data_IF_102942497913
#
_entry.id   IF_102942497913
#
_cell.length_a   1.000
_cell.length_b   1.000
_cell.length_c   1.000
_cell.angle_alpha   90.00
_cell.angle_beta   90.00
_cell.angle_gamma   90.00
#
_symmetry.space_group_name_H-M   'P 1'
#
loop_
_entity.id
_entity.type
_entity.pdbx_description
1 polymer ?
#
# COMPACT_ATOMS: atom_id res chain seq x y z
N UNK A 1 54.64 -14.15 -27.11
CA UNK A 1 53.99 -15.51 -27.27
C UNK A 1 52.98 -15.05 -25.93
N UNK A 2 51.53 -14.36 -26.53
CA UNK A 2 50.52 -13.68 -25.55
C UNK A 2 49.80 -15.05 -25.19
N UNK A 3 49.77 -14.93 -23.63
CA UNK A 3 48.91 -15.71 -22.68
C UNK A 3 47.95 -14.69 -22.57
N UNK A 4 46.63 -14.94 -23.02
CA UNK A 4 45.56 -14.38 -22.93
C UNK A 4 44.46 -14.92 -21.67
N UNK A 5 43.94 -13.95 -20.43
CA UNK A 5 43.29 -14.45 -19.30
C UNK A 5 42.37 -15.27 -19.63
N UNK A 6 41.15 -16.76 -19.55
CA UNK A 6 40.61 -17.28 -19.22
C UNK A 6 39.69 -16.66 -18.03
N UNK A 7 39.41 -15.59 -17.87
CA UNK A 7 38.32 -15.31 -16.49
C UNK A 7 37.29 -14.88 -17.24
N UNK A 8 36.19 -15.05 -17.27
CA UNK A 8 35.26 -14.81 -17.82
C UNK A 8 33.43 -15.61 -18.35
N UNK A 9 33.50 -16.55 -17.38
CA UNK A 9 32.20 -17.45 -17.32
C UNK A 9 31.31 -17.81 -16.43
N UNK A 10 31.82 -17.38 -15.04
CA UNK A 10 31.91 -17.58 -14.13
C UNK A 10 31.12 -16.71 -13.11
N UNK A 11 31.78 -15.47 -13.94
CA UNK A 11 30.98 -14.32 -13.40
C UNK A 11 29.17 -13.48 -13.74
N UNK A 12 28.94 -14.13 -14.95
CA UNK A 12 27.76 -14.03 -15.67
C UNK A 12 26.85 -15.27 -14.85
N UNK A 13 27.05 -16.42 -14.80
CA UNK A 13 26.04 -16.98 -14.22
C UNK A 13 25.77 -16.43 -12.50
N UNK A 14 26.71 -15.63 -11.56
CA UNK A 14 26.39 -14.99 -10.38
C UNK A 14 25.60 -14.10 -10.32
N UNK A 15 25.72 -13.16 -11.76
CA UNK A 15 25.19 -12.01 -12.03
C UNK A 15 23.38 -12.56 -12.10
N UNK A 16 23.13 -13.61 -12.98
CA UNK A 16 21.76 -13.52 -13.33
C UNK A 16 21.32 -14.35 -12.04
N UNK A 17 22.01 -14.97 -11.17
CA UNK A 17 21.59 -15.53 -9.85
C UNK A 17 21.09 -14.23 -9.35
N UNK A 18 21.34 -13.63 -9.11
CA UNK A 18 21.00 -12.44 -8.52
C UNK A 18 20.07 -11.41 -8.71
N UNK A 19 19.57 -11.67 -10.59
CA UNK A 19 18.17 -11.23 -11.08
C UNK A 19 17.25 -12.44 -10.85
N UNK A 20 17.38 -13.29 -10.81
CA UNK A 20 16.36 -14.68 -10.69
C UNK A 20 15.69 -14.48 -9.39
N UNK A 21 16.52 -13.88 -8.13
CA UNK A 21 16.00 -14.06 -6.83
C UNK A 21 14.48 -12.93 -6.19
N UNK A 22 14.54 -11.86 -6.89
CA UNK A 22 13.62 -10.89 -6.79
C UNK A 22 12.38 -11.53 -6.99
N UNK A 23 12.43 -11.78 -8.69
CA UNK A 23 11.38 -12.08 -9.49
C UNK A 23 10.69 -13.27 -9.10
N UNK A 24 11.53 -14.43 -8.15
CA UNK A 24 10.83 -15.72 -8.09
C UNK A 24 10.12 -15.25 -6.43
N UNK A 25 11.17 -14.34 -5.81
CA UNK A 25 9.95 -14.07 -4.47
C UNK A 25 8.52 -13.25 -5.31
N UNK A 26 8.71 -12.48 -6.02
CA UNK A 26 7.33 -11.91 -6.66
C UNK A 26 6.80 -12.78 -7.04
N UNK A 27 6.97 -14.26 -7.38
CA UNK A 27 6.27 -14.99 -8.46
C UNK A 27 5.74 -15.90 -7.23
N UNK A 28 6.65 -16.42 -5.79
CA UNK A 28 6.13 -16.63 -4.47
C UNK A 28 4.74 -15.67 -4.14
N UNK A 29 4.81 -14.55 -3.87
CA UNK A 29 3.58 -13.73 -3.78
C UNK A 29 2.30 -13.91 -4.33
N UNK A 30 2.55 -14.19 -5.62
CA UNK A 30 2.00 -14.13 -6.59
C UNK A 30 0.80 -15.69 -6.47
N UNK A 31 1.82 -16.53 -6.09
CA UNK A 31 0.97 -17.83 -5.90
C UNK A 31 0.37 -17.83 -4.44
N UNK A 32 1.00 -17.51 -3.16
CA UNK A 32 -0.08 -16.88 -2.45
C UNK A 32 -1.12 -16.38 -1.93
N UNK A 33 -1.34 -14.93 -3.64
CA UNK A 33 -2.60 -14.24 -4.02
C UNK A 33 -3.21 -15.82 -4.51
N UNK A 34 -2.92 -16.23 -5.36
CA UNK A 34 -3.35 -16.89 -6.24
C UNK A 34 -4.16 -18.28 -5.29
N UNK A 35 -3.35 -18.99 -4.31
CA UNK A 35 -4.24 -19.43 -3.48
C UNK A 35 -5.36 -18.85 -2.15
N UNK A 36 -4.62 -17.66 -2.02
CA UNK A 36 -6.04 -17.28 -1.50
C UNK A 36 -7.26 -17.17 -2.28
N UNK A 37 -7.45 -17.25 -3.68
CA UNK A 37 -8.52 -17.14 -4.30
C UNK A 37 -9.07 -18.52 -4.41
N UNK A 38 -8.14 -19.37 -4.15
CA UNK A 38 -8.47 -21.25 -4.40
C UNK A 38 -9.69 -21.38 -3.15
N UNK A 39 -8.87 -20.98 -1.97
CA UNK A 39 -9.33 -21.45 -0.29
C UNK A 39 -10.56 -20.05 -0.26
N UNK A 40 -10.70 -19.14 -0.62
CA UNK A 40 -12.01 -18.99 -0.49
C UNK A 40 -13.03 -19.03 -1.66
N UNK A 41 -12.69 -19.73 -2.69
CA UNK A 41 -13.96 -20.03 -3.58
C UNK A 41 -14.33 -21.46 -2.52
N UNK A 42 -13.19 -22.54 -2.25
CA UNK A 42 -13.60 -24.07 -1.74
C UNK A 42 -14.43 -23.38 -0.12
N UNK A 43 -14.43 -21.99 0.12
CA UNK A 43 -15.21 -21.67 1.55
C UNK A 43 -14.18 -21.46 2.61
N UNK A 44 -13.08 -22.15 2.93
CA UNK A 44 -11.80 -21.59 3.66
C UNK A 44 -11.49 -20.23 3.96
N UNK A 45 -11.97 -19.32 3.94
CA UNK A 45 -11.89 -17.82 4.31
C UNK A 45 -10.97 -17.31 5.03
N UNK A 46 -10.24 -17.90 6.30
CA UNK A 46 -9.52 -17.76 6.98
C UNK A 46 -7.92 -17.98 6.86
N UNK A 47 -8.11 -19.66 5.80
CA UNK A 47 -6.83 -19.63 5.35
C UNK A 47 -6.66 -18.79 3.99
N UNK A 48 -7.30 -18.48 3.32
CA UNK A 48 -7.09 -16.99 2.32
C UNK A 48 -7.11 -16.34 2.86
N UNK A 49 -7.41 -15.67 3.72
CA UNK A 49 -7.02 -14.13 4.62
C UNK A 49 -5.40 -14.22 5.05
N UNK A 50 -5.00 -15.28 5.90
CA UNK A 50 -3.83 -15.93 5.88
C UNK A 50 -2.87 -15.58 5.28
N UNK A 51 -2.83 -16.44 3.87
CA UNK A 51 -2.27 -16.44 2.67
C UNK A 51 -1.98 -15.12 2.22
N UNK A 52 -3.40 -13.85 2.04
CA UNK A 52 -2.90 -12.53 1.27
C UNK A 52 -1.73 -12.30 2.47
N UNK A 53 -2.15 -12.25 3.84
CA UNK A 53 -0.80 -11.70 4.97
C UNK A 53 0.48 -12.50 4.77
N UNK A 54 0.58 -13.94 4.23
CA UNK A 54 2.11 -14.15 3.94
C UNK A 54 2.46 -13.24 2.54
N UNK A 55 1.35 -13.10 1.77
CA UNK A 55 1.70 -12.69 0.51
C UNK A 55 2.36 -11.13 0.52
N UNK A 56 1.76 -10.68 1.48
CA UNK A 56 2.55 -9.05 1.71
C UNK A 56 4.08 -9.33 2.81
N UNK A 57 4.51 -10.32 3.20
CA UNK A 57 5.64 -10.52 3.72
C UNK A 57 6.55 -10.74 2.53
N UNK A 58 5.94 -11.27 1.54
CA UNK A 58 7.05 -11.99 -0.12
C UNK A 58 7.36 -10.51 -0.32
N UNK A 59 6.03 -9.77 -0.79
CA UNK A 59 5.56 -8.14 -1.35
C UNK A 59 7.20 -7.62 -0.40
N UNK A 60 7.24 -7.78 0.94
CA UNK A 60 7.95 -6.78 1.55
C UNK A 60 9.35 -7.14 0.99
N UNK A 61 9.62 -8.90 0.94
CA UNK A 61 10.78 -9.05 1.02
C UNK A 61 11.69 -9.03 -0.34
N UNK A 62 11.14 -8.94 -1.47
CA UNK A 62 11.05 -9.08 -2.85
C UNK A 62 11.66 -7.85 -3.25
N UNK A 63 11.07 -6.64 -2.70
CA UNK A 63 11.15 -4.96 -2.65
C UNK A 63 12.81 -4.90 -2.13
N UNK A 64 12.60 -5.39 -0.77
CA UNK A 64 13.77 -5.44 0.21
C UNK A 64 15.26 -5.91 -1.02
N UNK A 65 15.31 -7.21 -1.05
CA UNK A 65 16.00 -7.59 -1.50
C UNK A 65 16.38 -6.79 -3.01
N UNK A 66 15.42 -6.55 -3.99
CA UNK A 66 16.02 -6.03 -5.45
C UNK A 66 16.36 -4.17 -5.09
N UNK A 67 16.60 -3.71 -3.95
CA UNK A 67 16.93 -2.65 -4.01
C UNK A 67 18.42 -2.95 -3.11
N UNK A 68 18.43 -3.96 -2.28
CA UNK A 68 19.87 -4.12 -1.84
C UNK A 68 20.83 -4.96 -2.75
N UNK A 69 20.51 -5.15 -4.09
CA UNK A 69 21.19 -5.61 -5.34
C UNK A 69 21.41 -5.31 -6.62
N UNK A 70 20.59 -3.95 -6.18
CA UNK A 70 20.70 -3.24 -7.00
C UNK A 70 20.03 -3.63 -8.58
N UNK A 71 19.38 -4.66 -8.17
CA UNK A 71 18.74 -5.33 -9.55
C UNK A 71 17.28 -4.93 -9.63
N UNK A 72 17.04 -3.99 -10.17
CA UNK A 72 15.50 -3.56 -10.39
C UNK A 72 15.35 -3.34 -12.29
N UNK A 73 15.08 -4.11 -12.84
CA UNK A 73 14.54 -4.73 -13.88
C UNK A 73 13.29 -4.27 -14.16
N UNK A 74 13.21 -3.32 -15.68
CA UNK A 74 11.92 -2.75 -16.02
C UNK A 74 10.97 -4.15 -16.19
N UNK A 75 11.29 -5.51 -16.82
CA UNK A 75 10.44 -5.91 -16.35
C UNK A 75 10.00 -6.66 -14.66
N UNK A 76 11.05 -6.35 -14.34
CA UNK A 76 10.34 -6.72 -12.82
C UNK A 76 9.24 -6.17 -11.98
N UNK A 77 9.89 -4.58 -12.63
CA UNK A 77 8.85 -3.85 -12.19
C UNK A 77 7.43 -3.79 -12.36
N UNK A 78 7.42 -4.31 -13.75
CA UNK A 78 5.64 -4.52 -14.45
C UNK A 78 5.12 -5.83 -13.56
N UNK A 79 6.14 -7.19 -13.26
CA UNK A 79 5.87 -8.39 -12.74
C UNK A 79 5.21 -7.91 -11.52
N UNK A 80 6.29 -7.26 -10.69
CA UNK A 80 5.77 -6.86 -9.25
C UNK A 80 4.48 -6.28 -9.17
N UNK A 81 4.03 -5.17 -10.10
CA UNK A 81 2.54 -4.40 -10.66
C UNK A 81 1.51 -5.71 -10.58
N UNK A 82 2.14 -6.53 -11.55
CA UNK A 82 0.96 -7.71 -12.00
C UNK A 82 0.56 -8.42 -10.41
N UNK A 83 1.55 -8.89 -10.07
CA UNK A 83 1.83 -9.96 -8.87
C UNK A 83 0.87 -8.88 -7.57
N UNK A 84 1.25 -8.17 -7.42
CA UNK A 84 -0.31 -7.37 -6.35
C UNK A 84 -1.39 -6.90 -6.54
N UNK A 85 -1.42 -6.70 -7.74
CA UNK A 85 -2.86 -7.14 -8.52
C UNK A 85 -3.82 -7.89 -8.26
N UNK A 86 -2.98 -8.69 -8.04
CA UNK A 86 -3.56 -10.74 -7.62
C UNK A 86 -3.52 -11.02 -6.69
N UNK A 87 -2.29 -10.56 -5.85
CA UNK A 87 -2.62 -10.89 -4.60
C UNK A 87 -3.39 -10.20 -3.99
N UNK A 88 -3.45 -8.89 -3.72
CA UNK A 88 -3.72 -7.76 -2.82
C UNK A 88 -4.91 -7.01 -3.48
N UNK A 89 -5.13 -7.45 -5.17
CA UNK A 89 -6.45 -6.62 -5.86
C UNK A 89 -7.39 -7.49 -5.74
N UNK A 90 -7.29 -8.77 -6.64
CA UNK A 90 -8.20 -9.29 -6.67
C UNK A 90 -8.42 -10.23 -5.65
N UNK A 91 -7.59 -11.43 -5.02
CA UNK A 91 -7.72 -12.47 -3.79
C UNK A 91 -8.37 -11.52 -2.86
N UNK A 92 -8.31 -10.22 -2.17
CA UNK A 92 -9.10 -10.15 -0.96
C UNK A 92 -10.66 -9.47 -1.34
N UNK A 93 -10.65 -8.81 -2.99
CA UNK A 93 -11.89 -8.58 -3.37
C UNK A 93 -12.62 -10.09 -3.83
N UNK A 94 -12.20 -11.03 -4.02
CA UNK A 94 -12.98 -12.26 -4.00
C UNK A 94 -12.79 -12.91 -2.94
N UNK A 95 -11.81 -13.01 -1.61
CA UNK A 95 -12.48 -13.64 -0.60
C UNK A 95 -13.42 -12.91 0.26
N UNK A 96 -13.54 -11.55 0.20
CA UNK A 96 -14.66 -10.70 0.30
C UNK A 96 -15.86 -10.59 -0.05
N UNK A 97 -15.97 -11.08 -1.69
CA UNK A 97 -17.13 -11.00 -2.11
C UNK A 97 -17.95 -12.51 -1.83
N UNK A 98 -17.29 -13.97 -1.75
CA UNK A 98 -17.45 -15.33 -1.34
C UNK A 98 -17.80 -14.86 0.11
N UNK A 99 -16.99 -14.33 1.10
CA UNK A 99 -17.35 -14.78 2.29
C UNK A 99 -19.02 -13.88 2.68
N UNK A 100 -18.92 -12.32 2.49
CA UNK A 100 -19.80 -11.23 3.12
C UNK A 100 -20.46 -11.15 2.16
N UNK A 101 -20.55 -10.91 0.98
CA UNK A 101 -20.83 -10.16 0.66
C UNK A 101 -22.23 -10.79 -0.38
N UNK A 102 -21.99 -12.11 -0.91
CA UNK A 102 -22.83 -13.05 -1.28
C UNK A 102 -24.37 -12.59 -1.51
N UNK A 103 -24.89 -12.04 0.31
CA UNK A 103 -26.06 -11.86 0.44
C UNK A 103 -26.69 -10.40 -0.46
N UNK A 104 -25.59 -9.53 -0.72
CA UNK A 104 -26.19 -8.31 -1.46
C UNK A 104 -26.22 -8.79 -3.16
N UNK A 105 -25.81 -9.61 -3.62
CA UNK A 105 -26.18 -9.61 -5.30
C UNK A 105 -25.28 -9.22 -6.02
N UNK A 106 -25.97 -8.12 -6.25
CA UNK A 106 -25.67 -6.81 -7.60
C UNK A 106 -24.53 -6.01 -6.84
N UNK A 107 -25.44 -5.25 -5.74
CA UNK A 107 -23.79 -4.45 -5.02
C UNK A 107 -22.79 -4.88 -4.62
N UNK A 108 -22.89 -6.68 -4.08
CA UNK A 108 -22.13 -7.67 -3.65
C UNK A 108 -20.75 -7.29 -4.42
N UNK A 109 -21.25 -8.14 -5.86
CA UNK A 109 -20.13 -8.18 -6.70
C UNK A 109 -19.71 -6.82 -7.38
N UNK A 110 -20.26 -5.21 -7.37
CA UNK A 110 -20.44 -4.39 -7.98
C UNK A 110 -19.40 -4.00 -6.59
N UNK A 111 -18.99 -3.91 -5.09
CA UNK A 111 -18.11 -3.33 -4.19
C UNK A 111 -16.66 -4.21 -4.36
N UNK A 112 -17.09 -5.78 -4.94
CA UNK A 112 -15.45 -6.42 -4.82
C UNK A 112 -14.76 -5.86 -6.46
N UNK A 113 -15.61 -5.80 -7.40
CA UNK A 113 -14.86 -5.14 -8.58
C UNK A 113 -14.49 -4.23 -8.02
N UNK A 114 -15.15 -2.70 -7.56
CA UNK A 114 -14.54 -1.85 -7.59
C UNK A 114 -13.27 -1.69 -6.71
N UNK A 115 -12.75 -2.63 -5.73
CA UNK A 115 -11.58 -2.55 -4.75
C UNK A 115 -10.95 -3.27 -5.41
N UNK A 116 -10.63 -4.38 -6.70
CA UNK A 116 -9.94 -4.47 -7.56
C UNK A 116 -9.77 -3.61 -8.50
N UNK A 117 -10.76 -2.24 -9.04
CA UNK A 117 -10.62 -1.60 -10.12
C UNK A 117 -9.67 -0.23 -9.52
N UNK A 118 -10.11 0.33 -8.14
CA UNK A 118 -9.62 1.13 -7.66
C UNK A 118 -7.89 0.44 -7.38
N UNK A 119 -7.36 -0.37 -6.92
CA UNK A 119 -6.37 -1.34 -6.93
C UNK A 119 -5.36 -0.86 -7.96
N UNK A 120 -6.15 -1.24 -9.06
CA UNK A 120 -5.26 -1.42 -10.51
C UNK A 120 -5.33 -0.09 -10.80
N UNK A 121 -6.26 1.05 -10.57
CA UNK A 121 -5.62 2.30 -11.08
C UNK A 121 -4.83 3.20 -10.11
N UNK A 122 -4.61 2.33 -8.79
CA UNK A 122 -3.63 3.09 -8.02
C UNK A 122 -2.16 2.64 -8.33
N UNK A 123 -1.70 1.53 -8.96
CA UNK A 123 -0.51 0.59 -9.25
C UNK A 123 -0.48 1.56 -10.68
N UNK A 124 -0.91 1.64 -11.60
CA UNK A 124 -1.28 2.24 -13.19
C UNK A 124 -0.47 3.64 -12.78
N UNK A 125 -1.31 4.83 -11.93
CA UNK A 125 -1.16 6.04 -11.55
C UNK A 125 0.25 5.83 -10.85
N UNK A 126 1.05 4.81 -9.29
CA UNK A 126 2.28 4.74 -9.34
C UNK A 126 2.83 4.38 -10.11
N UNK A 127 2.77 3.72 -11.03
CA UNK A 127 4.19 2.97 -12.04
C UNK A 127 4.35 4.55 -13.21
N UNK A 128 3.19 4.90 -13.66
CA UNK A 128 3.04 6.60 -14.34
C UNK A 128 4.36 7.43 -13.61
N UNK A 129 3.90 7.71 -12.56
CA UNK A 129 4.58 8.90 -11.75
C UNK A 129 6.18 8.71 -11.48
N UNK A 130 6.63 6.86 -10.93
CA UNK A 130 7.90 6.80 -10.99
C UNK A 130 9.03 7.09 -11.80
N UNK A 131 8.21 7.55 -13.06
CA UNK A 131 8.98 7.58 -14.13
C UNK A 131 9.19 8.96 -14.53
N UNK A 132 8.69 10.05 -13.81
CA UNK A 132 8.28 11.40 -14.24
C UNK A 132 8.36 12.16 -12.82
N UNK A 133 9.01 11.82 -11.50
CA UNK A 133 8.78 12.60 -10.45
C UNK A 133 9.96 12.87 -9.72
N UNK A 134 10.89 13.12 -9.08
CA UNK A 134 11.75 12.42 -8.26
C UNK A 134 11.54 12.71 -6.38
N UNK A 135 10.41 12.79 -6.16
CA UNK A 135 9.49 13.15 -4.98
C UNK A 135 9.09 11.91 -4.27
N UNK A 136 10.08 11.91 -3.37
CA UNK A 136 9.40 10.18 -2.17
C UNK A 136 8.00 10.23 -1.68
N UNK A 137 7.04 10.96 -2.26
CA UNK A 137 5.70 11.24 -1.11
C UNK A 137 4.93 10.15 -2.25
N UNK A 138 4.24 9.15 -1.36
CA UNK A 138 3.27 8.34 -1.88
C UNK A 138 2.06 8.88 -1.84
N UNK A 139 1.28 9.21 -2.84
CA UNK A 139 0.14 9.56 -2.71
C UNK A 139 -0.99 8.52 -2.74
N UNK A 140 -1.82 8.20 -1.63
CA UNK A 140 -3.09 7.18 -1.55
C UNK A 140 -2.82 5.84 -0.75
N UNK A 141 -3.26 4.90 -0.27
CA UNK A 141 -3.26 4.17 0.44
C UNK A 141 -2.11 2.81 -0.38
N UNK A 142 -1.27 2.44 0.36
CA UNK A 142 -0.78 1.57 -0.29
C UNK A 142 -2.20 0.16 -0.48
N UNK A 143 -1.95 -0.40 -1.28
CA UNK A 143 -2.41 -1.70 -2.45
C UNK A 143 -2.32 -2.95 -1.07
N UNK A 144 -1.14 -3.03 -0.78
CA UNK A 144 -0.88 -4.52 0.27
C UNK A 144 -1.20 -3.55 1.63
N UNK A 145 -1.90 -2.82 1.99
CA UNK A 145 -1.89 -2.22 3.50
C UNK A 145 -3.84 -2.49 2.79
N UNK A 146 -4.04 -1.81 2.26
CA UNK A 146 -5.48 -1.99 1.92
C UNK A 146 -6.17 -3.49 1.82
N UNK A 147 -5.18 -4.34 1.26
CA UNK A 147 -5.42 -5.89 1.15
C UNK A 147 -5.02 -6.54 3.12
N UNK A 148 -4.48 -6.12 3.42
CA UNK A 148 -4.06 -6.18 5.28
C UNK A 148 -5.76 -5.96 5.89
N UNK A 149 -6.04 -4.73 5.87
CA UNK A 149 -6.89 -4.45 6.16
C UNK A 149 -8.53 -5.18 6.01
N UNK A 150 -8.62 -6.15 4.48
CA UNK A 150 -9.53 -6.81 4.28
C UNK A 150 -9.12 -7.92 5.44
N UNK A 151 -8.23 -8.58 4.75
CA UNK A 151 -7.44 -9.94 5.77
C UNK A 151 -7.87 -9.54 6.80
N UNK A 152 -6.98 -8.91 7.78
CA UNK A 152 -7.72 -8.58 9.17
C UNK A 152 -8.90 -8.79 9.26
N UNK A 153 -9.94 -8.03 8.97
CA UNK A 153 -11.21 -7.90 9.37
C UNK A 153 -11.97 -9.52 9.51
N UNK A 154 -11.31 -10.58 8.21
CA UNK A 154 -12.35 -11.56 8.49
C UNK A 154 -10.94 -12.69 9.79
N UNK A 155 -9.95 -12.17 9.69
CA UNK A 155 -9.51 -13.03 10.68
C UNK A 155 -9.73 -12.58 12.14
N UNK A 156 -10.11 -11.18 12.35
CA UNK A 156 -10.63 -11.22 13.25
C UNK A 156 -12.39 -11.50 13.63
N UNK A 157 -12.81 -11.26 12.17
CA UNK A 157 -14.04 -11.65 13.04
C UNK A 157 -14.14 -13.05 12.92
N UNK A 158 -13.38 -14.29 12.46
CA UNK A 158 -13.11 -15.62 13.03
C UNK A 158 -12.31 -16.06 14.49
N UNK A 159 -11.90 -14.93 15.13
CA UNK A 159 -11.78 -15.36 16.26
C UNK A 159 -12.82 -14.64 17.41
N UNK A 160 -13.43 -13.87 16.92
CA UNK A 160 -14.87 -13.53 18.08
C UNK A 160 -15.72 -14.37 17.23
N UNK A 161 -16.16 -14.59 16.68
CA UNK A 161 -17.46 -15.41 15.76
C UNK A 161 -17.09 -16.39 14.56
N UNK A 162 -17.57 -17.68 14.85
CA UNK A 162 -16.99 -18.50 13.68
C UNK A 162 -18.31 -18.40 12.70
N UNK A 163 -17.85 -18.16 11.40
CA UNK A 163 -18.71 -18.69 9.93
C UNK A 163 -18.75 -17.48 9.03
N UNK A 164 -20.04 -17.51 8.30
CA UNK A 164 -20.58 -16.91 7.29
C UNK A 164 -21.11 -15.84 8.43
N UNK A 165 -21.02 -14.22 8.07
CA UNK A 165 -21.71 -13.23 8.75
C UNK A 165 -22.98 -13.21 8.32
N UNK A 166 -23.97 -12.62 9.35
CA UNK A 166 -25.09 -12.21 8.67
C UNK A 166 -24.94 -11.56 8.08
N UNK A 167 -26.00 -10.54 7.07
CA UNK A 167 -26.38 -9.75 5.98
C UNK A 167 -26.18 -8.30 6.80
N UNK A 168 -24.95 -7.91 7.24
CA UNK A 168 -24.56 -6.22 7.57
C UNK A 168 -24.02 -5.87 6.47
N UNK A 169 -24.25 -4.55 6.88
CA UNK A 169 -24.04 -3.39 5.93
C UNK A 169 -22.77 -3.06 5.91
N UNK A 170 -21.96 -3.23 7.19
CA UNK A 170 -20.99 -3.25 7.86
C UNK A 170 -19.73 -3.65 6.92
N UNK A 171 -19.93 -4.71 6.24
CA UNK A 171 -18.82 -5.35 5.33
C UNK A 171 -18.84 -4.58 3.53
N UNK A 172 -20.05 -4.08 3.18
CA UNK A 172 -19.86 -3.31 1.82
C UNK A 172 -19.31 -2.22 2.25
N UNK A 173 -19.85 -1.68 3.35
CA UNK A 173 -19.46 -0.31 3.23
C UNK A 173 -17.97 -0.21 3.60
N UNK A 174 -17.28 -1.23 4.79
CA UNK A 174 -15.45 -1.06 4.65
C UNK A 174 -14.66 -1.81 3.19
N UNK A 175 -15.24 -2.31 2.41
CA UNK A 175 -14.64 -2.80 1.24
C UNK A 175 -15.38 -1.42 0.36
N UNK A 176 -15.90 -0.57 0.24
CA UNK A 176 -16.10 0.72 -0.66
C UNK A 176 -15.02 1.91 0.37
N UNK A 177 -15.33 2.12 1.71
CA UNK A 177 -14.34 2.84 2.20
C UNK A 177 -12.85 2.48 1.48
N UNK A 178 -12.69 1.27 1.71
CA UNK A 178 -10.99 1.08 1.47
C UNK A 178 -10.66 1.24 0.32
N UNK A 179 -11.90 0.84 -0.71
CA UNK A 179 -11.62 1.26 -2.21
C UNK A 179 -11.34 2.65 -2.62
N UNK A 180 -11.97 3.13 -2.17
CA UNK A 180 -11.89 4.72 -2.37
C UNK A 180 -10.89 5.61 -1.96
N UNK A 181 -10.09 5.01 -0.50
CA UNK A 181 -9.07 5.15 0.06
C UNK A 181 -7.98 5.23 -0.47
N UNK A 182 -7.74 4.13 -1.42
CA UNK A 182 -6.83 3.77 -2.46
C UNK A 182 -6.81 4.80 -3.59
N UNK A 183 -7.68 4.83 -3.86
CA UNK A 183 -7.74 6.24 -5.00
C UNK A 183 -7.70 7.93 -4.79
N UNK A 184 -7.89 7.69 -3.55
CA UNK A 184 -7.68 8.94 -2.66
C UNK A 184 -6.38 9.73 -3.21
N UNK A 185 -6.49 11.10 -2.76
CA UNK A 185 -5.10 11.77 -2.87
C UNK A 185 -4.11 12.07 -1.74
N UNK A 186 -5.01 11.40 -0.63
CA UNK A 186 -4.39 11.22 1.10
C UNK A 186 -2.68 11.04 0.48
N UNK A 187 -1.88 11.64 0.98
CA UNK A 187 -0.54 11.45 1.23
C UNK A 187 -0.30 10.52 2.31
N UNK A 188 0.42 9.44 2.07
CA UNK A 188 0.39 8.56 3.22
C UNK A 188 1.87 8.05 3.15
N UNK A 189 2.73 8.61 4.19
CA UNK A 189 4.06 8.51 4.51
C UNK A 189 4.48 6.78 4.97
N UNK A 190 4.81 6.55 3.81
CA UNK A 190 5.23 5.20 3.54
C UNK A 190 6.04 5.25 5.47
N UNK A 191 6.63 4.26 6.04
CA UNK A 191 7.22 3.78 7.14
C UNK A 191 8.76 4.15 6.79
N UNK A 192 8.91 4.87 5.82
CA UNK A 192 10.60 5.16 5.47
C UNK A 192 11.13 6.53 5.50
N UNK A 193 10.34 7.41 6.25
CA UNK A 193 10.98 8.63 6.99
C UNK A 193 11.53 8.01 8.32
N UNK A 194 11.51 6.98 9.11
CA UNK A 194 12.15 7.02 9.91
C UNK A 194 13.99 7.00 9.39
N UNK A 195 13.92 8.26 9.96
CA UNK A 195 15.58 7.96 10.32
C UNK A 195 16.10 7.50 10.91
N UNK A 196 17.46 6.40 10.81
CA UNK A 196 17.63 5.67 11.36
C UNK A 196 19.51 6.25 11.63
N UNK A 197 19.60 7.28 11.91
CA UNK A 197 20.93 7.83 12.53
C UNK A 197 20.71 8.76 13.47
N UNK A 198 19.97 8.54 14.59
CA UNK A 198 19.83 8.93 15.65
C UNK A 198 19.81 8.11 16.73
N UNK A 199 20.07 7.89 18.26
CA UNK A 199 20.20 6.90 19.29
C UNK A 199 18.62 6.78 19.22
N UNK A 200 18.01 5.84 19.42
CA UNK A 200 16.66 5.83 19.36
C UNK A 200 16.44 5.34 21.39
N UNK A 201 16.27 5.69 21.93
CA UNK A 201 15.85 5.75 23.27
C UNK A 201 15.30 4.48 23.58
N UNK A 202 16.08 3.71 24.69
CA UNK A 202 15.67 2.22 24.97
C UNK A 202 14.35 1.79 25.11
N UNK A 203 13.34 2.98 25.36
CA UNK A 203 12.13 2.54 25.46
C UNK A 203 11.45 1.81 24.25
N UNK A 204 12.45 2.48 22.90
CA UNK A 204 11.77 2.28 21.72
C UNK A 204 12.18 0.50 21.40
N UNK A 205 13.18 0.11 22.34
CA UNK A 205 13.64 -1.71 21.93
C UNK A 205 12.78 -2.32 22.99
N UNK A 206 11.81 -1.09 24.53
CA UNK A 206 10.99 -2.20 24.76
C UNK A 206 9.74 -2.15 24.46
N UNK A 207 9.47 -1.14 23.50
CA UNK A 207 7.80 -0.81 22.80
C UNK A 207 8.05 -1.84 21.66
N UNK A 208 8.69 -1.93 21.30
CA UNK A 208 9.22 -3.51 19.82
C UNK A 208 9.21 -4.51 20.27
N UNK A 209 9.49 -4.86 21.55
CA UNK A 209 9.62 -6.32 22.48
C UNK A 209 8.21 -6.33 22.35
N UNK A 210 7.12 -5.33 23.50
CA UNK A 210 6.35 -5.45 23.68
C UNK A 210 5.11 -5.82 22.67
N UNK A 211 5.45 -4.66 21.26
CA UNK A 211 4.74 -5.45 20.17
C UNK A 211 4.78 -6.53 19.37
N UNK A 212 6.13 -7.57 20.02
CA UNK A 212 6.65 -8.33 19.46
C UNK A 212 6.04 -9.53 20.32
N UNK A 213 5.94 -9.22 21.44
CA UNK A 213 5.07 -9.95 22.47
C UNK A 213 3.45 -10.05 22.18
N UNK A 214 2.98 -8.99 22.22
CA UNK A 214 1.80 -9.03 21.94
C UNK A 214 1.36 -9.71 20.65
N UNK A 215 2.20 -9.13 19.48
CA UNK A 215 1.83 -10.20 17.77
C UNK A 215 2.33 -11.62 18.27
N UNK A 216 3.11 -11.99 19.03
CA UNK A 216 3.18 -13.46 19.72
C UNK A 216 2.26 -14.20 20.28
N UNK A 217 1.68 -13.56 20.87
CA UNK A 217 0.58 -13.91 21.53
C UNK A 217 -1.43 -13.79 21.18
N UNK A 218 -1.22 -12.90 20.38
CA UNK A 218 -2.54 -12.90 19.67
C UNK A 218 -2.55 -12.39 17.92
N UNK A 219 -1.91 -13.27 17.07
CA UNK A 219 -1.62 -12.62 16.14
C UNK A 219 -2.92 -12.63 14.97
N UNK A 220 -4.10 -12.72 15.54
CA UNK A 220 -5.50 -12.10 14.57
C UNK A 220 -5.56 -10.73 14.87
N UNK A 221 -5.17 -10.59 16.78
CA UNK A 221 -5.98 -9.00 17.19
C UNK A 221 -4.72 -8.35 16.46
N UNK A 222 -3.80 -8.47 16.82
CA UNK A 222 -2.27 -7.64 16.24
C UNK A 222 -2.79 -7.06 14.42
N UNK A 223 -2.77 -7.82 14.14
CA UNK A 223 -2.26 -7.76 12.61
C UNK A 223 -3.94 -6.89 12.20
N UNK A 224 -5.10 -6.98 13.03
CA UNK A 224 -6.39 -5.94 12.69
C UNK A 224 -6.15 -5.00 13.44
N UNK A 225 -5.76 -4.48 14.72
CA UNK A 225 -5.24 -3.52 15.41
C UNK A 225 -4.10 -2.62 14.57
N UNK A 226 -3.08 -2.92 14.08
CA UNK A 226 -1.77 -2.28 13.16
C UNK A 226 -2.87 -1.87 12.29
N UNK A 227 -3.41 -2.43 11.21
CA UNK A 227 -4.31 -2.65 10.10
C UNK A 227 -4.90 -0.90 10.45
N UNK A 228 -5.85 -0.71 11.70
CA UNK A 228 -6.90 0.43 12.24
C UNK A 228 -6.13 1.29 12.24
N UNK A 229 -4.91 1.22 13.15
CA UNK A 229 -4.16 2.48 13.27
C UNK A 229 -3.29 2.71 12.15
N UNK A 230 -2.59 2.28 11.52
CA UNK A 230 -1.81 2.75 10.29
C UNK A 230 -3.47 3.35 9.60
N UNK A 231 -4.68 2.94 9.04
CA UNK A 231 -5.34 4.02 8.34
C UNK A 231 -5.54 5.20 8.93
N UNK A 232 -6.04 4.91 10.10
CA UNK A 232 -6.47 6.15 11.17
C UNK A 232 -5.33 7.35 10.95
N UNK A 233 -4.08 6.77 11.32
CA UNK A 233 -2.76 7.52 11.25
C UNK A 233 -2.62 8.20 9.92
N UNK A 234 -3.11 7.88 9.05
CA UNK A 234 -3.20 8.29 7.71
C UNK A 234 -4.23 9.73 7.16
N UNK A 235 -5.26 8.93 7.62
CA UNK A 235 -6.35 10.00 8.04
C UNK A 235 -6.31 11.43 8.75
N UNK A 236 -6.09 10.75 9.92
CA UNK A 236 -5.49 11.95 10.50
C UNK A 236 -4.23 12.90 10.26
N UNK A 237 -3.34 12.70 9.51
CA UNK A 237 -2.07 13.35 9.05
C UNK A 237 -2.59 13.95 8.35
N UNK A 238 -3.34 13.30 6.95
CA UNK A 238 -3.68 13.73 5.91
C UNK A 238 -5.02 14.55 6.01
N UNK A 239 -5.67 14.64 7.14
CA UNK A 239 -6.53 15.92 6.99
C UNK A 239 -5.96 16.63 8.10
N UNK A 240 -5.16 17.27 8.95
CA UNK A 240 -4.38 17.74 9.62
C UNK A 240 -3.19 18.45 8.29
N UNK A 241 -2.78 18.04 7.24
CA UNK A 241 -1.72 18.97 6.13
C UNK A 241 -3.42 19.53 5.57
N UNK A 242 -4.70 18.80 5.42
CA UNK A 242 -5.19 19.59 4.57
C UNK A 242 -5.93 21.11 5.23
N UNK A 243 -5.96 21.09 6.43
CA UNK A 243 -6.30 22.17 7.37
C UNK A 243 -5.17 23.04 7.13
N UNK A 244 -4.02 22.98 7.60
CA UNK A 244 -2.99 23.40 7.39
C UNK A 244 -2.73 24.02 6.52
N UNK A 245 -2.82 24.30 5.25
CA UNK A 245 -2.51 24.09 3.92
C UNK A 245 -3.88 25.37 3.69
N UNK A 246 -5.29 25.09 4.41
CA UNK A 246 -6.26 26.16 4.47
C UNK A 246 -5.93 27.50 5.51
N UNK A 247 -5.12 26.91 6.21
CA UNK A 247 -4.65 28.14 7.23
C UNK A 247 -3.52 29.06 6.55
N UNK A 248 -2.69 28.67 5.66
CA UNK A 248 -1.42 29.19 5.20
C UNK A 248 -1.91 30.19 3.91
N UNK A 249 -3.51 29.34 3.03
CA UNK A 249 -3.69 30.65 2.54
C UNK A 249 -4.34 32.06 2.90
N UNK A 250 -4.84 32.16 3.72
CA UNK A 250 -5.53 33.57 4.25
C UNK A 250 -4.20 34.85 4.07
N UNK A 251 -3.10 34.86 4.73
CA UNK A 251 -2.24 35.41 4.78
C UNK A 251 -2.30 36.24 3.17
N UNK A 252 -2.07 35.61 2.16
CA UNK A 252 -1.69 36.03 1.22
C UNK A 252 -2.70 36.80 0.46
N UNK A 253 -4.01 36.85 0.63
CA UNK A 253 -5.27 37.47 0.32
C UNK A 253 -5.28 38.59 0.97
N UNK A 254 -5.20 38.94 2.05
CA UNK A 254 -5.02 40.03 2.65
C UNK A 254 -3.98 40.54 2.52
N UNK A 255 -2.44 40.43 2.05
CA UNK A 255 -1.69 41.29 1.69
C UNK A 255 -1.84 42.00 0.77
N UNK A 256 -2.81 41.60 -0.40
CA UNK A 256 -2.94 42.46 -1.69
C UNK A 256 -3.73 43.76 -1.79
N UNK A 257 -4.80 43.25 -0.66
CA UNK A 257 -5.36 44.37 -0.24
C UNK A 257 -5.76 45.59 1.02
N UNK A 258 -4.49 45.54 1.29
CA UNK A 258 -3.58 46.51 1.93
C UNK A 258 -2.53 47.45 1.35
N UNK A 259 -2.46 47.38 -0.34
CA UNK A 259 -1.68 47.35 -1.05
C UNK A 259 -2.65 49.71 -1.07
N UNK A 260 -1.92 50.89 -0.70
CA UNK A 260 -2.85 51.75 -1.39
C UNK A 260 -3.11 52.35 -2.67
N UNK A 261 -4.18 52.53 -3.07
CA UNK A 261 -4.31 53.29 -4.26
C UNK A 261 -3.48 54.60 -4.67
N UNK A 262 -2.81 54.69 -5.36
CA UNK A 262 -1.76 55.96 -5.59
C UNK A 262 -0.77 55.64 -6.55
N UNK A 263 -1.58 55.98 -7.96
CA UNK A 263 -1.06 55.90 -9.31
C UNK A 263 -1.97 55.95 -10.43
N UNK A 264 -2.55 56.83 -9.91
CA UNK A 264 -3.68 57.57 -10.87
C UNK A 264 -3.68 59.23 -11.05
N UNK A 265 -2.98 59.55 -12.06
CA UNK A 265 -3.04 60.90 -13.06
C UNK A 265 -1.35 61.31 -12.62
N UNK A 266 -0.58 61.43 -14.15
CA UNK A 266 -0.30 62.37 -14.65
C UNK A 266 -0.04 62.59 -15.78
N UNK A 267 -1.25 63.30 -16.62
CA UNK A 267 -0.78 64.01 -18.14
C UNK A 267 0.34 63.43 -19.44
N UNK A 268 -0.51 63.49 -20.37
CA UNK A 268 -0.28 63.63 -21.51
C UNK A 268 1.20 64.88 -21.73
N UNK A 269 1.84 64.78 -22.83
CA UNK A 269 2.66 65.48 -23.84
C UNK A 269 3.14 64.44 -25.09
N UNK A 270 2.64 64.90 -26.14
CA UNK A 270 4.00 65.03 -27.37
C UNK A 270 3.55 65.94 -27.98
N UNK A 271 4.48 67.24 -28.29
CA UNK A 271 5.19 68.39 -29.09
C UNK A 271 4.39 69.41 -28.88
#
# INVERSE_FOLDING_TARGET
MKFRHKKGRFQDTARKGIYVLPNALTLCGMFCGFFAIIQAVDGNYLLAAWAIVVANIFDGLDGWIARLTNTSTRFGVELDSLSDLVAFGVAPAVMMYKWALLPFERLGWAAAFLFAACGALRLARFNVQTVTSSSKSFKGLPIPAAATVIASLVIFYYEFWEGIPEKHFFFPLIIIVTSLLMVSTLKFHGLKEIDFREKKPFWLLILFVVILFFLLVHPQIAIFVFAMIYVSVGIIENTWLLLKRRGEKHPAEQAVAALPDSAGESKNEPH
#
